data_IF_668805284254
#
_entry.id   IF_668805284254
#
_cell.length_a   1.000
_cell.length_b   1.000
_cell.length_c   1.000
_cell.angle_alpha   90.00
_cell.angle_beta   90.00
_cell.angle_gamma   90.00
#
_symmetry.space_group_name_H-M   'P 1'
#
loop_
_entity.id
_entity.type
_entity.pdbx_description
1 polymer ?
#
# COMPACT_ATOMS: atom_id res chain seq x y z
N UNK A 1 26.27 43.41 -9.22
CA UNK A 1 24.78 43.00 -9.16
C UNK A 1 24.52 41.75 -8.91
N UNK A 2 24.24 41.01 -8.08
CA UNK A 2 23.65 39.83 -7.54
C UNK A 2 22.81 38.86 -8.86
N UNK A 3 23.06 38.17 -8.89
CA UNK A 3 22.05 37.14 -9.91
C UNK A 3 21.27 35.78 -8.77
N UNK A 4 20.27 36.01 -8.25
CA UNK A 4 19.84 35.17 -7.37
C UNK A 4 19.11 34.01 -7.93
N UNK A 5 20.35 32.91 -7.86
CA UNK A 5 20.05 32.06 -7.88
C UNK A 5 19.08 30.79 -7.21
N UNK A 6 18.04 30.85 -7.02
CA UNK A 6 16.65 30.39 -6.27
C UNK A 6 15.48 29.89 -7.14
N UNK A 7 16.00 29.68 -8.60
CA UNK A 7 14.17 29.31 -9.12
C UNK A 7 14.30 27.91 -9.98
N UNK A 8 15.45 27.19 -9.22
CA UNK A 8 15.97 26.19 -10.32
C UNK A 8 15.77 24.78 -9.40
N UNK A 9 15.48 24.78 -7.95
CA UNK A 9 15.43 23.79 -7.26
C UNK A 9 13.77 23.55 -6.52
N UNK A 10 13.15 24.06 -6.41
CA UNK A 10 11.70 24.20 -6.15
C UNK A 10 10.74 23.07 -6.81
N UNK A 11 10.88 22.93 -8.17
CA UNK A 11 10.30 22.08 -9.12
C UNK A 11 10.69 20.75 -9.16
N UNK A 12 11.86 20.61 -8.69
CA UNK A 12 12.36 18.80 -8.30
C UNK A 12 11.82 18.14 -7.23
N UNK A 13 11.72 19.15 -6.25
CA UNK A 13 11.23 19.01 -4.65
C UNK A 13 9.67 18.40 -5.24
N UNK A 14 9.23 18.83 -5.67
CA UNK A 14 7.64 18.63 -5.59
C UNK A 14 6.92 16.77 -6.20
N UNK A 15 7.45 16.58 -6.94
CA UNK A 15 7.14 15.14 -7.49
C UNK A 15 7.22 14.02 -6.56
N UNK A 16 8.94 13.81 -6.02
CA UNK A 16 9.37 12.75 -4.99
C UNK A 16 8.38 13.15 -3.62
N UNK A 17 8.17 14.37 -3.17
CA UNK A 17 7.23 14.87 -2.43
C UNK A 17 6.00 14.46 -2.45
N UNK A 18 4.96 14.66 -3.14
CA UNK A 18 3.80 14.28 -3.91
C UNK A 18 3.77 12.54 -3.36
N UNK A 19 4.92 11.92 -3.72
CA UNK A 19 5.01 10.63 -4.08
C UNK A 19 4.93 9.96 -2.69
N UNK A 20 5.40 10.89 -1.52
CA UNK A 20 5.62 10.41 -0.59
C UNK A 20 4.54 10.64 0.21
N UNK A 21 3.61 11.74 0.07
CA UNK A 21 2.46 12.27 0.70
C UNK A 21 1.41 11.37 0.13
N UNK A 22 1.61 10.74 -1.50
CA UNK A 22 0.34 9.67 -1.88
C UNK A 22 0.87 8.29 -1.22
N UNK A 23 2.45 7.88 -1.30
CA UNK A 23 2.21 6.56 -0.34
C UNK A 23 1.47 6.50 1.31
N UNK A 24 2.14 7.36 1.95
CA UNK A 24 1.42 7.88 2.98
C UNK A 24 -0.05 7.90 3.40
N UNK A 25 -1.08 8.64 2.21
CA UNK A 25 -2.50 8.44 2.41
C UNK A 25 -2.82 6.82 2.42
N UNK A 26 -2.33 6.39 0.97
CA UNK A 26 -2.26 4.91 0.75
C UNK A 26 -2.08 3.90 1.99
N UNK A 27 -1.50 4.30 2.34
CA UNK A 27 -0.86 3.10 3.80
C UNK A 27 -2.14 3.42 4.83
N UNK A 28 -2.51 4.68 5.04
CA UNK A 28 -3.69 4.70 6.35
C UNK A 28 -5.14 4.55 5.88
N UNK A 29 -5.33 4.60 4.24
CA UNK A 29 -6.19 4.10 4.06
C UNK A 29 -6.51 2.76 3.98
N UNK A 30 -5.19 2.05 3.62
CA UNK A 30 -5.10 0.59 3.53
C UNK A 30 -5.31 -0.02 5.04
N UNK A 31 -4.81 0.63 6.10
CA UNK A 31 -4.76 0.13 7.53
C UNK A 31 -6.25 0.16 8.08
N UNK A 32 -6.86 1.41 8.01
CA UNK A 32 -8.32 1.85 7.80
C UNK A 32 -9.13 0.73 7.41
N UNK A 33 -9.03 0.35 6.34
CA UNK A 33 -9.99 -0.58 5.65
C UNK A 33 -9.25 -2.30 5.66
N UNK A 34 -8.42 -2.84 6.46
CA UNK A 34 -8.03 -3.74 7.06
C UNK A 34 -8.35 -3.84 8.53
N UNK A 35 -8.74 -2.63 9.46
CA UNK A 35 -9.81 -2.58 10.19
C UNK A 35 -11.14 -2.57 10.48
N UNK A 36 -12.04 -1.89 9.18
CA UNK A 36 -12.84 -2.34 8.61
C UNK A 36 -13.19 -4.08 8.18
N UNK A 37 -12.35 -4.69 7.82
CA UNK A 37 -12.43 -5.91 7.46
C UNK A 37 -12.65 -7.22 8.72
N UNK A 38 -11.64 -6.53 9.81
CA UNK A 38 -11.53 -6.94 11.21
C UNK A 38 -12.82 -6.96 11.89
N UNK A 39 -13.09 -6.11 11.64
CA UNK A 39 -14.89 -5.28 12.26
C UNK A 39 -15.65 -6.43 11.68
N UNK A 40 -15.73 -6.26 10.47
CA UNK A 40 -16.82 -7.08 9.50
C UNK A 40 -16.94 -8.35 10.23
N UNK A 41 -15.62 -9.12 10.30
CA UNK A 41 -15.81 -10.31 10.73
C UNK A 41 -16.01 -10.67 12.14
N UNK A 42 -15.49 -9.28 13.14
CA UNK A 42 -16.00 -9.56 14.62
C UNK A 42 -17.72 -9.77 14.69
N UNK A 43 -18.73 -9.23 13.63
CA UNK A 43 -19.95 -8.67 13.81
C UNK A 43 -20.35 -10.06 13.11
N UNK A 44 -19.88 -10.71 12.20
CA UNK A 44 -20.09 -11.62 11.58
C UNK A 44 -20.46 -13.39 12.48
N UNK A 45 -19.46 -12.87 13.33
CA UNK A 45 -19.05 -14.42 14.33
C UNK A 45 -20.01 -15.39 14.43
N UNK A 46 -21.04 -14.79 14.91
CA UNK A 46 -22.53 -15.21 15.70
C UNK A 46 -23.57 -16.14 14.02
N UNK A 47 -23.00 -15.29 13.18
CA UNK A 47 -23.74 -15.94 11.79
C UNK A 47 -22.46 -16.59 11.08
N UNK A 48 -22.79 -18.04 10.73
CA UNK A 48 -21.81 -19.10 10.31
C UNK A 48 -22.19 -18.65 8.58
N UNK A 49 -22.98 -18.35 7.98
CA UNK A 49 -23.66 -18.17 6.58
C UNK A 49 -23.06 -17.13 6.33
N UNK A 50 -23.26 -15.69 7.03
CA UNK A 50 -22.52 -14.54 6.63
C UNK A 50 -20.86 -14.61 6.67
N UNK A 51 -20.56 -15.18 7.92
CA UNK A 51 -18.74 -15.65 7.96
C UNK A 51 -18.18 -16.08 6.91
N UNK A 52 -19.62 -17.30 6.36
CA UNK A 52 -18.70 -17.85 5.47
C UNK A 52 -18.54 -17.33 4.08
N UNK A 53 -19.83 -16.41 3.61
CA UNK A 53 -19.56 -15.30 2.55
C UNK A 53 -18.64 -14.17 2.64
N UNK A 54 -18.16 -13.79 3.72
CA UNK A 54 -17.42 -12.69 3.92
C UNK A 54 -15.50 -13.51 3.59
N UNK A 55 -15.60 -14.63 4.16
CA UNK A 55 -14.44 -15.49 4.27
C UNK A 55 -14.21 -15.60 2.47
N UNK A 56 -15.17 -15.79 1.65
CA UNK A 56 -15.08 -16.19 0.42
C UNK A 56 -14.57 -15.09 -0.19
N UNK A 57 -15.52 -13.98 -0.07
CA UNK A 57 -14.84 -11.84 -0.61
C UNK A 57 -13.93 -12.21 -0.35
N UNK A 58 -13.28 -12.36 1.40
CA UNK A 58 -11.66 -12.02 1.28
C UNK A 58 -10.95 -12.24 0.61
N UNK A 59 -10.85 -14.07 0.70
CA UNK A 59 -10.04 -14.86 -0.34
C UNK A 59 -10.00 -14.39 -1.95
N UNK A 60 -11.03 -13.67 -2.47
CA UNK A 60 -10.89 -13.23 -3.78
C UNK A 60 -9.82 -11.60 -3.33
N UNK A 61 -10.55 -11.38 -3.19
CA UNK A 61 -9.43 -9.59 -2.21
C UNK A 61 -7.96 -10.28 -2.28
N UNK A 62 -7.37 -11.17 -1.41
CA UNK A 62 -6.45 -11.73 -1.17
C UNK A 62 -6.20 -12.37 -2.89
N UNK A 63 -6.12 -13.10 -3.60
CA UNK A 63 -5.76 -13.76 -5.09
C UNK A 63 -5.37 -12.52 -5.98
N UNK A 64 -6.76 -10.91 -5.67
CA UNK A 64 -6.24 -9.66 -6.61
C UNK A 64 -4.80 -8.64 -6.03
N UNK A 65 -4.80 -8.90 -4.31
CA UNK A 65 -3.75 -8.34 -4.18
C UNK A 65 -2.72 -9.03 -4.53
N UNK A 66 -2.32 -10.76 -4.39
CA UNK A 66 -1.22 -11.05 -4.79
C UNK A 66 -1.03 -10.90 -6.27
N UNK A 67 -1.60 -11.09 -7.18
CA UNK A 67 -1.72 -10.31 -8.61
C UNK A 67 -0.92 -8.90 -7.96
N UNK A 68 -2.01 -8.22 -7.93
CA UNK A 68 -1.06 -6.93 -8.41
C UNK A 68 -0.20 -6.44 -7.52
N UNK A 69 0.46 -6.58 -6.63
CA UNK A 69 1.87 -6.89 -5.41
C UNK A 69 2.84 -7.41 -6.17
N UNK A 70 2.30 -8.77 -7.23
CA UNK A 70 3.52 -9.38 -7.92
C UNK A 70 3.64 -8.75 -9.38
N UNK A 71 2.89 -7.89 -10.17
CA UNK A 71 3.70 -7.55 -10.85
C UNK A 71 3.88 -6.24 -10.70
N UNK A 72 3.53 -5.29 -9.15
CA UNK A 72 3.83 -4.31 -8.45
C UNK A 72 5.74 -4.80 -8.42
N UNK A 73 5.98 -5.82 -7.88
CA UNK A 73 7.93 -6.57 -7.99
C UNK A 73 8.84 -6.61 -9.11
N UNK A 74 8.06 -6.21 -10.07
CA UNK A 74 8.79 -6.39 -11.35
C UNK A 74 9.20 -4.88 -11.78
N UNK A 75 10.55 -4.81 -12.03
CA UNK A 75 10.98 -3.68 -12.90
C UNK A 75 10.07 -3.29 -14.08
N UNK A 76 9.75 -3.66 -14.95
CA UNK A 76 9.35 -3.53 -16.20
C UNK A 76 7.60 -2.52 -15.60
N UNK A 77 6.89 -2.90 -14.66
CA UNK A 77 6.24 -2.35 -14.09
C UNK A 77 6.24 -0.88 -13.62
N UNK A 78 7.20 -0.50 -12.52
CA UNK A 78 7.46 0.54 -12.62
C UNK A 78 7.81 2.21 -13.80
N UNK A 79 8.02 1.29 -14.99
CA UNK A 79 8.13 2.11 -16.14
C UNK A 79 6.95 3.14 -16.54
N UNK A 80 5.51 2.00 -16.13
CA UNK A 80 4.47 3.02 -16.71
C UNK A 80 3.60 2.80 -15.67
N UNK A 81 3.72 2.89 -14.37
CA UNK A 81 3.21 3.07 -12.98
C UNK A 81 2.76 4.19 -12.70
N UNK A 82 1.19 4.37 -12.74
CA UNK A 82 0.74 5.30 -12.33
C UNK A 82 0.49 5.48 -10.78
N UNK A 83 0.48 6.89 -10.39
CA UNK A 83 0.15 7.24 -9.01
C UNK A 83 -1.14 6.50 -8.44
N UNK A 84 -2.33 6.20 -8.71
CA UNK A 84 -3.26 5.70 -8.36
C UNK A 84 -2.26 3.81 -8.17
N UNK A 85 -1.92 3.36 -9.23
CA UNK A 85 -1.52 1.70 -9.28
C UNK A 85 -0.41 1.64 -7.77
N UNK A 86 0.24 2.88 -8.02
CA UNK A 86 1.57 2.25 -7.04
C UNK A 86 0.03 2.97 -5.39
N UNK A 87 -0.53 3.19 -5.01
CA UNK A 87 -1.76 3.85 -4.33
C UNK A 87 -2.28 2.42 -3.87
N UNK A 88 -2.81 2.08 -4.99
CA UNK A 88 -3.63 0.87 -5.27
C UNK A 88 -2.66 -0.67 -4.48
N UNK A 89 -1.32 -0.76 -4.86
CA UNK A 89 -0.51 -1.72 -4.28
C UNK A 89 -0.16 -1.51 -2.79
N UNK A 90 0.43 -0.22 -2.53
CA UNK A 90 0.49 0.02 -1.09
C UNK A 90 -0.76 -0.28 0.04
N UNK A 91 -1.87 0.03 -0.30
CA UNK A 91 -2.84 -0.08 0.32
C UNK A 91 -3.04 -1.62 0.14
N UNK A 92 -3.51 -2.35 -0.95
CA UNK A 92 -3.33 -3.75 -0.70
C UNK A 92 -2.00 -4.55 0.27
N UNK A 93 -1.09 -4.13 0.21
CA UNK A 93 -0.01 -4.22 0.97
C UNK A 93 -0.19 -4.38 2.52
N UNK A 94 -0.75 -3.65 2.60
CA UNK A 94 -1.01 -2.97 3.94
C UNK A 94 -1.87 -4.12 4.71
N UNK A 95 -3.06 -3.77 3.69
CA UNK A 95 -4.74 -5.17 4.30
C UNK A 95 -3.98 -6.29 4.28
N UNK A 96 -3.43 -7.12 3.14
CA UNK A 96 -2.69 -8.43 2.91
C UNK A 96 -1.86 -8.73 4.05
N UNK A 97 -0.84 -7.97 3.90
CA UNK A 97 0.25 -8.37 3.83
C UNK A 97 0.87 -9.70 5.34
N UNK A 98 0.31 -8.64 5.94
CA UNK A 98 -0.17 -9.34 7.93
C UNK A 98 -0.83 -10.84 7.87
N UNK A 99 -1.94 -10.84 7.51
CA UNK A 99 -2.51 -12.04 7.08
C UNK A 99 -1.82 -12.73 6.14
N UNK A 100 -1.48 -12.68 5.26
CA UNK A 100 -1.51 -13.69 4.27
C UNK A 100 0.10 -13.89 3.73
N UNK A 101 1.32 -15.10 3.49
CA UNK A 101 2.43 -14.98 3.72
C UNK A 101 2.92 -14.84 2.50
N UNK A 102 2.53 -14.82 0.96
CA UNK A 102 2.60 -14.55 -0.12
C UNK A 102 2.54 -13.09 -0.75
N UNK A 103 1.69 -12.49 0.11
CA UNK A 103 1.41 -10.81 0.38
C UNK A 103 2.12 -10.44 1.09
N UNK A 104 2.59 -10.85 2.15
CA UNK A 104 3.71 -10.34 2.78
C UNK A 104 5.38 -10.50 1.86
N UNK A 105 5.87 -11.57 1.36
CA UNK A 105 7.13 -11.57 0.30
C UNK A 105 6.90 -10.80 -0.79
N UNK A 106 5.74 -10.37 -1.44
CA UNK A 106 5.58 -9.80 -2.53
C UNK A 106 5.61 -8.11 -2.04
N UNK A 107 5.10 -7.96 -0.55
CA UNK A 107 5.31 -6.52 0.02
C UNK A 107 6.62 -6.21 -0.13
N UNK A 108 7.72 -7.31 0.43
CA UNK A 108 9.47 -7.15 0.82
C UNK A 108 9.45 -6.72 -0.71
N UNK A 109 9.44 -7.82 -1.54
CA UNK A 109 9.90 -7.38 -3.11
C UNK A 109 9.21 -5.68 -3.48
N UNK A 110 8.21 -4.96 -3.64
CA UNK A 110 7.12 -3.84 -3.72
C UNK A 110 8.17 -3.17 -2.78
N UNK A 111 8.17 -2.77 -1.32
CA UNK A 111 9.13 -1.77 -0.86
C UNK A 111 10.33 -1.49 -1.09
N UNK A 112 11.03 -2.73 -1.31
CA UNK A 112 12.62 -2.78 -1.96
C UNK A 112 12.28 -2.07 -3.32
N UNK A 113 11.56 -2.23 -4.26
CA UNK A 113 11.60 -1.51 -5.73
C UNK A 113 10.99 0.07 -5.34
N UNK A 114 10.13 0.37 -4.32
CA UNK A 114 9.55 1.56 -4.12
C UNK A 114 10.66 2.33 -3.72
N UNK A 115 11.48 2.03 -2.59
CA UNK A 115 12.74 2.45 -1.76
C UNK A 115 13.47 3.15 -2.84
N UNK A 116 13.85 1.74 -4.14
CA UNK A 116 14.90 1.64 -5.00
C UNK A 116 14.65 3.29 -5.86
N UNK A 117 13.09 3.40 -6.13
CA UNK A 117 12.68 3.74 -7.54
C UNK A 117 11.92 5.53 -6.78
N UNK A 118 11.74 5.45 -5.76
CA UNK A 118 10.97 6.62 -4.97
C UNK A 118 11.97 6.91 -4.30
N UNK A 119 12.98 6.42 -3.66
CA UNK A 119 13.57 6.69 -2.19
C UNK A 119 12.12 6.55 -1.12
N UNK A 120 11.33 6.13 -0.95
CA UNK A 120 10.42 6.16 -0.02
C UNK A 120 10.39 4.46 0.64
N UNK A 121 10.61 4.27 2.09
CA UNK A 121 10.59 2.93 2.92
C UNK A 121 9.39 2.91 3.04
N UNK A 122 8.67 1.90 2.95
CA UNK A 122 7.73 1.42 3.28
C UNK A 122 7.64 1.12 5.05
N UNK A 123 8.50 0.17 4.95
CA UNK A 123 8.81 -0.41 6.52
C UNK A 123 9.15 0.87 7.43
N UNK A 124 9.32 2.03 7.45
CA UNK A 124 9.31 3.28 8.09
C UNK A 124 8.34 3.58 8.39
N UNK A 125 7.17 3.87 7.76
CA UNK A 125 5.94 4.22 7.94
C UNK A 125 4.76 3.47 8.63
N UNK A 126 4.75 3.25 10.02
CA UNK A 126 4.14 2.49 11.19
C UNK A 126 2.49 2.70 10.47
N UNK A 127 2.64 1.13 10.96
CA UNK A 127 0.79 0.14 10.31
C UNK A 127 0.42 1.40 11.95
N UNK A 128 -0.84 1.83 11.54
CA UNK A 128 -1.77 2.47 12.89
C UNK A 128 -2.12 1.06 13.42
N UNK A 129 -1.53 0.77 14.71
CA UNK A 129 -2.36 0.27 15.78
C UNK A 129 -3.38 0.34 16.35
N UNK A 130 -4.10 -0.84 16.93
CA UNK A 130 -5.02 -0.55 17.75
C UNK A 130 -4.23 -0.38 19.42
N UNK A 131 -4.56 1.24 19.29
CA UNK A 131 -4.66 1.80 21.12
C UNK A 131 -5.51 0.82 22.06
N UNK A 132 -4.94 -0.09 22.20
CA UNK A 132 -6.27 -1.12 22.94
C UNK A 132 -6.46 -0.81 24.29
#
# INVERSE_FOLDING_TARGET
>A
MLVTAAGLDDARTSAPENARELVLHACRAGDAELQSHIDDLWAAKADPEQTRELLARYRREVEDARTLLAAAAEPQWWRSATAERIEESCRAARIWAEGDPVCADLERAFAARLRSVLGIDLAQIPRHERSR
#
